data_IF_778112417356
#
_entry.id   IF_778112417356
#
_cell.length_a   1.000
_cell.length_b   1.000
_cell.length_c   1.000
_cell.angle_alpha   90.00
_cell.angle_beta   90.00
_cell.angle_gamma   90.00
#
_symmetry.space_group_name_H-M   'P 1'
#
loop_
_entity.id
_entity.type
_entity.pdbx_description
1 polymer ?
#
# COMPACT_ATOMS: atom_id res chain seq x y z
N UNK A 1 20.61 10.70 1.79
CA UNK A 1 19.42 10.32 0.50
C UNK A 1 18.15 10.26 1.63
N UNK A 2 16.97 11.81 1.91
CA UNK A 2 16.44 11.84 2.68
C UNK A 2 15.07 11.07 2.04
N UNK A 3 15.02 9.84 2.52
CA UNK A 3 13.70 9.24 1.86
C UNK A 3 12.47 9.76 2.12
N UNK A 4 12.33 10.86 1.02
CA UNK A 4 10.68 10.98 1.84
C UNK A 4 9.63 10.25 2.04
N UNK A 5 8.64 10.90 3.34
CA UNK A 5 7.60 9.80 3.47
C UNK A 5 7.00 9.46 2.65
N UNK A 6 7.09 8.11 1.96
CA UNK A 6 6.26 6.93 0.83
C UNK A 6 4.95 7.56 1.99
N UNK A 7 3.80 8.13 1.75
CA UNK A 7 2.53 7.93 1.50
C UNK A 7 1.81 6.90 0.54
N UNK A 8 2.57 5.85 1.28
CA UNK A 8 1.79 4.66 0.49
C UNK A 8 1.23 3.84 1.36
N UNK A 9 -0.22 3.99 0.51
CA UNK A 9 -1.14 3.10 1.16
C UNK A 9 -0.22 1.77 1.84
N UNK A 10 -0.58 1.45 3.26
CA UNK A 10 -0.15 0.49 3.80
C UNK A 10 -1.13 -0.97 3.76
N UNK A 11 -1.82 -0.76 3.07
CA UNK A 11 -3.18 -1.95 2.75
C UNK A 11 -2.45 -2.40 1.68
N UNK A 12 -1.65 -2.15 0.73
CA UNK A 12 -1.22 -2.81 -0.35
C UNK A 12 -0.01 -2.25 -0.71
N UNK A 13 0.75 -1.50 -0.09
CA UNK A 13 2.37 -1.18 0.22
C UNK A 13 2.79 -0.17 -1.50
N UNK A 14 1.79 0.61 -1.61
CA UNK A 14 2.20 1.34 -2.66
C UNK A 14 1.34 1.06 -3.91
N UNK A 15 1.09 -0.28 -4.25
CA UNK A 15 0.74 -0.69 -5.33
C UNK A 15 -0.84 -0.34 -6.16
N UNK A 16 -1.53 0.15 -5.15
CA UNK A 16 -2.66 0.43 -5.40
C UNK A 16 -3.72 -0.60 -5.89
N UNK A 17 -3.17 -2.24 -5.87
CA UNK A 17 -4.28 -3.45 -6.22
C UNK A 17 -4.74 -3.61 -4.83
N UNK A 18 -5.50 -4.46 -4.53
CA UNK A 18 -6.13 -5.61 -3.57
C UNK A 18 -5.13 -6.61 -3.04
N UNK A 19 -4.80 -7.03 -2.46
CA UNK A 19 -3.72 -8.37 -1.82
C UNK A 19 -4.84 -9.56 -2.11
N UNK A 20 -4.48 -10.29 -2.78
CA UNK A 20 -5.14 -11.83 -2.80
C UNK A 20 -4.47 -12.88 -2.07
N UNK A 21 -2.96 -12.64 -1.83
CA UNK A 21 -2.78 -13.35 -1.36
C UNK A 21 -1.51 -13.52 -0.40
N UNK A 22 -1.58 -14.22 0.72
CA UNK A 22 0.27 -13.79 1.47
C UNK A 22 1.21 -15.01 1.75
N UNK A 23 1.73 -15.21 1.20
CA UNK A 23 2.87 -16.39 1.23
C UNK A 23 3.63 -16.17 2.22
N UNK A 24 3.48 -16.91 3.31
CA UNK A 24 4.32 -16.71 4.72
C UNK A 24 5.44 -18.19 4.11
N UNK A 25 6.55 -17.85 5.17
CA UNK A 25 7.57 -19.09 5.26
C UNK A 25 7.52 -19.52 6.14
N UNK A 26 8.13 -20.62 6.81
CA UNK A 26 7.78 -21.40 7.53
C UNK A 26 8.59 -20.54 8.80
N UNK A 27 9.57 -20.00 8.70
CA UNK A 27 9.82 -19.13 10.15
C UNK A 27 8.88 -17.57 10.63
N UNK A 28 7.56 -17.64 9.74
CA UNK A 28 6.48 -16.62 9.92
C UNK A 28 6.30 -15.50 9.15
N UNK A 29 7.96 -15.43 8.64
CA UNK A 29 8.12 -14.02 7.44
C UNK A 29 7.24 -13.82 6.36
N UNK A 30 6.91 -12.59 5.92
CA UNK A 30 6.40 -12.81 4.65
C UNK A 30 7.52 -13.04 3.20
N UNK A 31 7.04 -14.28 2.26
CA UNK A 31 7.66 -14.66 1.45
C UNK A 31 7.86 -13.68 -0.22
N UNK A 32 6.05 -13.52 -0.03
CA UNK A 32 5.80 -13.23 -1.21
C UNK A 32 4.18 -12.31 -0.83
N UNK A 33 3.81 -11.30 -1.57
CA UNK A 33 2.49 -10.95 -1.92
C UNK A 33 1.87 -11.05 -2.93
N UNK A 34 1.03 -11.33 -3.36
CA UNK A 34 0.21 -11.67 -4.48
C UNK A 34 -0.83 -10.79 -4.78
N UNK A 35 -0.80 -10.08 -5.51
CA UNK A 35 -1.56 -8.46 -5.37
C UNK A 35 -2.75 -9.11 -6.47
N UNK A 36 -4.13 -8.65 -6.72
CA UNK A 36 -5.14 -9.32 -7.69
C UNK A 36 -4.96 -8.22 -8.64
N UNK A 37 -5.18 -8.82 -10.02
CA UNK A 37 -5.06 -7.21 -11.24
C UNK A 37 -6.03 -7.13 -11.33
N UNK A 38 -7.22 -7.45 -11.46
CA UNK A 38 -8.72 -6.74 -11.35
C UNK A 38 -9.72 -6.41 -10.58
N UNK A 39 -8.54 -6.39 -9.18
CA UNK A 39 -9.42 -5.38 -7.88
C UNK A 39 -8.70 -4.75 -7.38
N UNK A 40 -8.71 -3.38 -7.14
CA UNK A 40 -8.03 -2.41 -6.57
C UNK A 40 -7.82 -2.35 -4.93
N UNK A 41 -6.96 -1.62 -4.79
CA UNK A 41 -7.24 -1.71 -3.49
C UNK A 41 -8.34 -0.79 -2.66
N UNK A 42 -9.57 -1.24 -1.68
CA UNK A 42 -10.22 -0.75 -1.43
C UNK A 42 -10.01 1.05 -0.09
N UNK A 43 -8.65 0.42 0.47
CA UNK A 43 -8.33 1.35 0.98
C UNK A 43 -7.80 2.93 0.45
N UNK A 44 -6.88 2.56 -0.67
CA UNK A 44 -6.82 3.75 -1.64
C UNK A 44 -7.32 4.04 -2.71
N UNK A 45 -8.73 2.96 -3.03
CA UNK A 45 -9.28 3.53 -4.23
C UNK A 45 -8.84 2.92 -5.67
N UNK A 46 -7.45 2.35 -5.74
CA UNK A 46 -6.55 1.70 -6.77
C UNK A 46 -5.28 3.01 -7.02
N UNK A 47 -5.23 4.27 -6.05
CA UNK A 47 -4.37 5.31 -6.34
C UNK A 47 -2.96 4.80 -5.42
N UNK A 48 -2.75 3.94 -5.11
CA UNK A 48 -1.61 3.01 -4.26
C UNK A 48 -0.69 4.30 -2.80
N UNK A 49 -2.08 5.18 -2.58
CA UNK A 49 -1.67 6.20 -2.02
C UNK A 49 -2.28 6.25 -0.67
N UNK A 50 -1.49 6.40 0.59
CA UNK A 50 -2.18 7.02 1.96
C UNK A 50 -2.87 8.19 1.68
N UNK A 51 -4.50 8.07 1.67
CA UNK A 51 -5.09 9.21 1.96
C UNK A 51 -4.50 10.20 2.54
N UNK A 52 -3.46 11.28 1.99
CA UNK A 52 -3.27 12.29 2.98
C UNK A 52 -4.54 13.63 2.72
N UNK A 53 -5.12 13.24 4.06
CA UNK A 53 -5.81 14.28 4.51
C UNK A 53 -4.93 15.75 4.09
N UNK A 54 -5.16 16.21 3.05
CA UNK A 54 -4.23 17.91 2.63
C UNK A 54 -4.48 19.04 3.97
N UNK A 55 -3.11 18.46 4.88
CA UNK A 55 -3.26 19.70 6.00
C UNK A 55 -3.11 20.72 5.26
N UNK A 56 -3.75 21.62 4.32
CA UNK A 56 -3.50 22.95 4.43
C UNK A 56 -2.90 23.00 5.17
N UNK A 57 -1.58 23.49 5.07
CA UNK A 57 -0.40 24.72 6.13
C UNK A 57 -1.02 25.37 5.94
N UNK A 58 -1.20 26.32 6.91
CA UNK A 58 -1.61 27.87 6.44
C UNK A 58 -0.44 28.59 6.34
N UNK A 59 -0.28 29.46 5.20
CA UNK A 59 0.89 30.30 4.78
C UNK A 59 1.24 31.73 5.85
#
# INVERSE_FOLDING_TARGET
MTVAPKNDCTRCDGTGRAIRRINRRRDGTISSVVYDLKKDCRSCEGTGLACIAVATQPA
#
